data_IF_811801494035
#
_entry.id   IF_811801494035
#
_cell.length_a   1.000
_cell.length_b   1.000
_cell.length_c   1.000
_cell.angle_alpha   90.00
_cell.angle_beta   90.00
_cell.angle_gamma   90.00
#
_symmetry.space_group_name_H-M   'P 1'
#
loop_
_entity.id
_entity.type
_entity.pdbx_description
1 polymer ?
#
# COMPACT_ATOMS: atom_id res chain seq x y z
N UNK A 1 -1.77 -0.80 20.63
CA UNK A 1 -0.45 -0.30 19.73
C UNK A 1 -1.23 -0.87 18.61
N UNK A 2 -1.96 0.39 17.08
CA UNK A 2 -2.53 -0.52 16.02
C UNK A 2 -1.30 -1.19 15.38
N UNK A 3 -1.42 -2.64 14.67
CA UNK A 3 -0.17 -3.36 13.80
C UNK A 3 -0.88 -3.43 12.39
N UNK A 4 0.34 -4.10 11.88
CA UNK A 4 0.16 -4.26 10.51
C UNK A 4 -1.01 -5.68 10.01
N UNK A 5 -2.00 -5.85 9.33
CA UNK A 5 -2.65 -6.77 8.98
C UNK A 5 -2.78 -6.94 8.07
N UNK A 6 -2.36 -8.54 7.20
CA UNK A 6 -2.60 -8.82 6.29
C UNK A 6 -4.14 -9.15 6.14
N UNK A 7 -4.78 -9.39 4.85
CA UNK A 7 -6.07 -9.94 4.12
C UNK A 7 -6.04 -11.64 4.67
N UNK A 8 -6.90 -12.39 4.66
CA UNK A 8 -7.06 -13.64 5.34
C UNK A 8 -6.64 -14.42 3.68
N UNK A 9 -7.16 -14.14 3.01
CA UNK A 9 -7.51 -14.54 1.34
C UNK A 9 -6.58 -14.29 0.79
N UNK A 10 -5.57 -12.91 0.72
CA UNK A 10 -4.34 -12.43 0.33
C UNK A 10 -3.57 -13.46 0.80
N UNK A 11 -3.21 -13.60 2.13
CA UNK A 11 -1.92 -15.21 2.36
C UNK A 11 -2.79 -16.15 1.91
N UNK A 12 -3.47 -16.69 1.90
CA UNK A 12 -4.01 -18.24 1.33
C UNK A 12 -3.78 -17.72 -0.31
N UNK A 13 -3.80 -16.36 -1.20
CA UNK A 13 -3.59 -16.38 -2.33
C UNK A 13 -2.41 -16.87 -2.51
N UNK A 14 -1.40 -16.19 -2.00
CA UNK A 14 0.29 -16.41 -2.33
C UNK A 14 1.14 -17.22 -1.77
N UNK A 15 -0.01 -18.91 -1.62
CA UNK A 15 0.34 -19.84 -0.33
C UNK A 15 1.64 -20.75 -1.88
N UNK A 16 1.08 -20.80 -2.66
CA UNK A 16 2.21 -21.39 -3.84
C UNK A 16 3.70 -20.79 -4.00
N UNK A 17 3.51 -19.49 -3.60
CA UNK A 17 5.02 -18.70 -4.03
C UNK A 17 5.42 -18.28 -2.56
N UNK A 18 4.62 -18.42 -1.30
CA UNK A 18 5.62 -18.59 -0.09
C UNK A 18 7.15 -18.80 -0.23
N UNK A 19 7.17 -19.73 -0.60
CA UNK A 19 8.97 -20.38 -0.59
C UNK A 19 9.75 -19.83 -1.47
N UNK A 20 9.37 -18.89 -2.56
CA UNK A 20 9.91 -18.30 -3.44
C UNK A 20 11.46 -17.37 -2.75
N UNK A 21 12.51 -17.95 -3.47
CA UNK A 21 13.70 -17.41 -2.72
C UNK A 21 13.88 -16.17 -2.35
N UNK A 22 13.19 -15.20 -3.20
CA UNK A 22 13.00 -13.57 -2.47
C UNK A 22 12.15 -13.16 -1.74
N UNK A 23 11.41 -13.96 -1.51
CA UNK A 23 10.43 -13.96 -0.47
C UNK A 23 11.12 -14.29 1.03
N UNK A 24 11.42 -13.20 1.83
CA UNK A 24 12.71 -13.47 3.21
C UNK A 24 11.43 -13.61 4.24
N UNK A 25 10.63 -12.87 4.39
CA UNK A 25 9.30 -12.37 5.33
C UNK A 25 8.15 -12.06 5.29
N UNK A 26 7.54 -12.80 6.01
CA UNK A 26 6.07 -12.55 6.01
C UNK A 26 5.57 -11.57 5.34
N UNK A 27 6.28 -10.56 5.68
CA UNK A 27 5.95 -8.62 5.29
C UNK A 27 5.93 -8.70 3.69
N UNK A 28 6.90 -9.28 2.72
CA UNK A 28 6.66 -9.04 1.42
C UNK A 28 5.42 -9.77 0.91
N UNK A 29 4.44 -10.04 1.10
CA UNK A 29 3.27 -9.99 0.50
C UNK A 29 2.51 -9.12 0.99
N UNK A 30 2.65 -8.38 2.35
CA UNK A 30 1.77 -7.58 2.59
C UNK A 30 2.45 -5.97 1.77
N UNK A 31 3.67 -5.57 1.89
CA UNK A 31 4.17 -5.09 0.73
C UNK A 31 3.93 -5.11 -0.68
N UNK A 32 3.60 -6.14 -1.35
CA UNK A 32 3.02 -6.61 -2.65
C UNK A 32 2.00 -5.85 -2.81
N UNK A 33 1.03 -6.75 -1.49
CA UNK A 33 -0.90 -5.73 -1.48
C UNK A 33 0.03 -4.13 -1.60
N UNK A 34 0.42 -3.57 -0.48
CA UNK A 34 0.45 -2.50 -0.13
C UNK A 34 0.67 -1.60 -1.81
N UNK A 35 1.97 -1.43 -2.33
CA UNK A 35 1.95 -1.33 -3.57
C UNK A 35 1.13 -1.03 -4.58
N UNK A 36 0.55 -2.10 -4.59
CA UNK A 36 -0.51 -2.24 -5.75
C UNK A 36 -1.67 -1.66 -5.80
N UNK A 37 -2.22 -1.44 -4.02
CA UNK A 37 -3.26 -0.39 -3.42
C UNK A 37 -2.62 1.24 -4.00
N UNK A 38 -1.65 1.21 -3.28
CA UNK A 38 -1.09 2.61 -4.01
C UNK A 38 -1.13 2.86 -5.01
N UNK A 39 -0.70 2.17 -5.82
CA UNK A 39 -0.46 2.26 -7.56
C UNK A 39 -2.36 2.26 -7.76
N UNK A 40 -3.28 1.31 -7.65
CA UNK A 40 -4.45 1.68 -8.42
C UNK A 40 -5.40 2.66 -7.57
N UNK A 41 -4.85 2.83 -6.63
CA UNK A 41 -5.51 4.21 -5.30
C UNK A 41 -6.90 2.98 -4.93
N UNK A 42 -7.15 1.88 -4.85
CA UNK A 42 -8.03 1.18 -4.11
C UNK A 42 -7.39 0.74 -2.80
N UNK A 43 -8.68 0.80 -2.08
CA UNK A 43 -7.91 0.49 -0.48
C UNK A 43 -9.72 -0.15 0.08
N UNK A 44 -9.83 -1.16 1.09
CA UNK A 44 -10.83 -2.13 1.08
C UNK A 44 -10.77 -2.25 2.73
N UNK A 45 -11.33 -1.29 3.84
CA UNK A 45 -11.24 -1.60 5.54
C UNK A 45 -11.97 -2.72 5.80
N UNK A 46 -12.95 -3.22 4.99
CA UNK A 46 -13.76 -4.23 5.60
C UNK A 46 -13.90 -5.86 5.68
N UNK A 47 -12.59 -5.82 4.68
CA UNK A 47 -12.28 -7.89 4.98
C UNK A 47 -11.48 -8.23 6.29
N UNK A 48 -11.70 -9.29 6.69
CA UNK A 48 -10.98 -10.41 7.38
C UNK A 48 -9.29 -9.97 7.31
N UNK A 49 -8.91 -9.74 8.40
CA UNK A 49 -7.94 -9.86 8.33
C UNK A 49 -6.73 -10.41 9.54
N UNK A 50 -5.78 -10.60 9.27
CA UNK A 50 -4.83 -11.59 10.39
C UNK A 50 -4.04 -10.11 11.26
N UNK A 51 -3.38 -10.44 12.25
CA UNK A 51 -2.12 -9.54 12.35
C UNK A 51 -0.80 -10.28 12.33
N UNK A 52 -0.11 -8.68 11.79
CA UNK A 52 1.50 -9.39 12.19
C UNK A 52 2.15 -8.52 12.80
N UNK A 53 2.99 -7.84 12.93
CA UNK A 53 4.09 -7.15 13.46
C UNK A 53 3.46 -5.82 14.00
N UNK A 54 4.01 -5.16 15.17
CA UNK A 54 3.71 -3.63 15.38
C UNK A 54 4.65 -2.77 14.79
N UNK A 55 5.71 -3.41 13.98
CA UNK A 55 6.70 -1.93 13.38
C UNK A 55 7.29 -2.80 12.07
N UNK A 56 7.87 -1.80 11.17
CA UNK A 56 8.78 -1.72 9.81
C UNK A 56 9.48 -3.10 10.55
N UNK A 57 9.18 -4.14 10.03
CA UNK A 57 10.86 -5.11 9.87
C UNK A 57 12.09 -4.50 9.64
N UNK A 58 13.20 -5.65 9.85
CA UNK A 58 14.35 -4.54 9.56
C UNK A 58 14.78 -4.47 7.95
N UNK A 59 14.33 -5.82 7.15
CA UNK A 59 14.20 -5.68 5.43
C UNK A 59 13.46 -4.32 5.58
N UNK A 60 12.30 -4.28 6.13
CA UNK A 60 11.66 -2.76 5.24
C UNK A 60 12.15 -1.40 6.02
N UNK A 61 12.69 -1.25 6.86
CA UNK A 61 12.82 -0.44 8.24
C UNK A 61 13.48 0.80 7.02
N UNK A 62 14.88 0.68 6.15
CA UNK A 62 15.24 1.79 5.18
C UNK A 62 14.04 2.48 4.39
N UNK A 63 12.91 1.15 3.79
CA UNK A 63 11.48 2.27 3.10
C UNK A 63 10.83 2.58 3.35
N UNK A 64 10.50 2.61 5.05
CA UNK A 64 9.70 2.54 5.85
C UNK A 64 8.81 4.51 5.75
N UNK A 65 9.88 5.15 5.74
CA UNK A 65 9.51 7.17 5.40
C UNK A 65 8.91 6.90 3.84
N UNK A 66 9.72 6.32 3.07
CA UNK A 66 9.11 6.09 1.57
C UNK A 66 7.59 5.79 1.96
N UNK A 67 7.02 4.18 1.99
CA UNK A 67 6.00 3.80 2.00
C UNK A 67 4.71 4.63 3.23
N UNK A 68 5.46 5.14 4.18
CA UNK A 68 4.37 6.72 5.35
C UNK A 68 4.33 7.76 4.43
N UNK A 69 5.28 7.92 3.35
CA UNK A 69 5.15 9.09 2.31
C UNK A 69 4.02 8.77 0.97
N UNK A 70 4.08 7.54 0.35
CA UNK A 70 3.04 7.16 -0.38
C UNK A 70 1.60 7.16 0.30
N UNK A 71 1.58 6.39 1.11
CA UNK A 71 -0.14 6.44 2.19
C UNK A 71 -0.38 8.17 2.40
N UNK A 72 0.76 9.40 2.58
CA UNK A 72 0.04 10.42 2.71
C UNK A 72 -0.37 10.96 1.31
N UNK A 73 0.08 10.64 0.31
CA UNK A 73 0.35 11.02 -1.24
C UNK A 73 -1.06 10.19 -1.64
N UNK A 74 -1.12 9.35 -1.28
CA UNK A 74 -2.84 8.53 -1.45
C UNK A 74 -3.82 8.67 -0.81
N UNK A 75 -3.57 9.41 0.06
CA UNK A 75 -4.40 10.05 1.17
C UNK A 75 -5.11 11.58 0.77
N UNK A 76 -3.90 11.91 0.29
CA UNK A 76 -4.11 13.49 -0.55
C UNK A 76 -5.04 13.92 -2.00
N UNK A 77 -4.73 12.22 -2.70
CA UNK A 77 -5.48 12.35 -3.82
C UNK A 77 -6.78 11.77 -3.36
N UNK A 78 -7.11 11.00 -2.73
CA UNK A 78 -8.42 9.78 -2.18
C UNK A 78 -9.44 11.77 -1.94
N UNK A 79 -8.53 12.51 -0.87
CA UNK A 79 -9.37 13.50 -0.45
C UNK A 79 -9.26 14.92 -1.36
N UNK A 80 -8.77 14.84 -2.67
CA UNK A 80 -8.95 15.97 -3.58
C UNK A 80 -7.96 17.30 -3.22
N UNK A 81 -7.11 16.59 -1.90
CA UNK A 81 -6.23 17.86 -1.63
C UNK A 81 -5.43 18.01 -2.76
N UNK A 82 -5.02 19.37 -3.14
CA UNK A 82 -3.56 19.21 -3.66
C UNK A 82 -2.28 19.74 -2.67
N UNK A 83 -1.26 18.70 -3.14
CA UNK A 83 0.35 19.08 -2.56
C UNK A 83 0.50 20.21 -2.56
N UNK A 84 0.20 21.16 -3.07
CA UNK A 84 0.15 22.95 -2.59
C UNK A 84 -0.10 23.41 -1.60
N UNK A 85 -1.18 23.07 -1.08
CA UNK A 85 -1.93 23.54 -0.32
C UNK A 85 -1.72 22.96 1.56
N UNK A 86 -0.52 23.31 1.70
CA UNK A 86 0.34 23.28 2.76
C UNK A 86 -0.63 23.08 4.10
N UNK A 87 -1.35 23.88 4.57
CA UNK A 87 -1.99 23.75 5.75
C UNK A 87 -2.65 22.72 5.93
N UNK A 88 -3.24 21.94 4.44
CA UNK A 88 -4.02 20.51 4.59
C UNK A 88 -3.50 19.56 4.53
N UNK A 89 -2.27 19.51 3.68
CA UNK A 89 -1.05 18.50 3.82
C UNK A 89 -0.66 18.74 4.78
N UNK A 90 -0.25 19.39 5.66
CA UNK A 90 0.25 19.89 7.31
C UNK A 90 -0.96 18.78 8.27
N UNK A 91 -2.27 19.04 8.16
CA UNK A 91 -3.09 18.66 8.93
C UNK A 91 -3.46 16.93 8.53
N UNK A 92 -3.47 16.88 7.58
CA UNK A 92 -3.41 15.16 7.24
C UNK A 92 -2.08 14.33 7.92
N UNK A 93 -0.68 15.08 7.61
CA UNK A 93 0.48 14.35 7.81
C UNK A 93 0.17 13.85 9.32
N UNK A 94 -0.09 14.89 10.29
CA UNK A 94 -0.68 15.13 11.47
C UNK A 94 -1.43 13.93 11.74
N UNK A 95 -2.55 13.75 11.18
CA UNK A 95 -3.50 12.39 11.14
C UNK A 95 -3.20 11.09 11.07
N UNK A 96 -1.90 11.01 10.22
CA UNK A 96 -1.46 10.00 9.33
C UNK A 96 -0.07 9.43 10.45
N UNK A 97 0.88 10.27 10.68
CA UNK A 97 2.21 9.78 10.98
C UNK A 97 2.08 10.48 12.73
N UNK A 98 2.52 9.63 13.53
CA UNK A 98 2.89 9.59 14.77
C UNK A 98 4.23 9.19 14.86
N UNK A 99 5.66 10.34 15.07
CA UNK A 99 6.91 10.11 15.20
C UNK A 99 7.55 9.03 16.39
N UNK A 100 6.39 9.06 17.42
CA UNK A 100 6.47 8.58 18.67
C UNK A 100 6.39 6.99 18.72
N UNK A 101 5.59 6.61 17.69
CA UNK A 101 5.13 5.51 17.57
C UNK A 101 6.33 4.14 17.12
N UNK A 102 6.21 2.73 17.10
CA UNK A 102 7.10 2.10 16.72
C UNK A 102 7.35 1.93 15.49
N UNK A 103 6.47 2.11 14.95
CA UNK A 103 5.93 2.28 13.31
C UNK A 103 5.47 3.51 12.30
N UNK A 104 6.30 4.67 13.39
CA UNK A 104 5.61 5.72 12.93
C UNK A 104 4.54 6.42 12.37
N UNK A 105 3.12 5.73 13.11
CA UNK A 105 2.04 5.67 12.31
C UNK A 105 1.01 6.28 13.43
N UNK A 106 -0.09 6.77 13.47
CA UNK A 106 -1.23 6.85 14.22
C UNK A 106 -1.80 5.66 13.99
N UNK A 107 -3.14 5.53 14.48
CA UNK A 107 -3.89 4.63 14.65
C UNK A 107 -5.24 5.03 13.36
N UNK A 108 -4.85 5.78 12.93
CA UNK A 108 -5.64 6.38 12.18
C UNK A 108 -5.12 5.59 10.61
N UNK A 109 -2.85 5.92 10.72
CA UNK A 109 -2.09 5.55 9.77
C UNK A 109 -1.90 4.76 9.49
N UNK A 110 -2.10 3.61 10.44
CA UNK A 110 -2.39 2.12 10.60
C UNK A 110 -3.45 1.37 9.53
N UNK A 111 -4.45 1.98 10.27
CA UNK A 111 -5.74 1.53 9.30
C UNK A 111 -5.83 1.79 7.66
N UNK A 112 -5.33 2.95 7.75
CA UNK A 112 -5.44 3.31 6.52
C UNK A 112 -4.45 2.80 5.26
N UNK A 113 -3.16 2.56 6.32
CA UNK A 113 -1.99 1.54 5.27
C UNK A 113 -2.54 -0.18 4.89
N UNK A 114 -3.37 -0.17 6.01
CA UNK A 114 -3.93 -1.77 6.09
C UNK A 114 -4.94 -2.05 5.35
N UNK A 115 -6.10 -0.33 4.83
CA UNK A 115 -6.95 -0.64 3.49
C UNK A 115 -6.52 -0.52 2.58
N UNK A 116 -5.42 -0.40 2.36
CA UNK A 116 -4.45 0.09 0.90
C UNK A 116 -3.75 -1.31 0.48
N UNK A 117 -2.89 -2.03 1.33
CA UNK A 117 -2.37 -3.36 1.39
C UNK A 117 -3.98 -4.50 0.82
N UNK A 118 -5.00 -4.48 1.73
CA UNK A 118 -6.23 -5.07 1.34
C UNK A 118 -7.03 -4.53 -0.18
N UNK A 119 -7.21 -3.39 -0.24
CA UNK A 119 -7.22 -3.02 -1.87
C UNK A 119 -6.44 -3.55 -3.00
N UNK A 120 -5.48 -3.11 -2.61
CA UNK A 120 -4.62 -3.95 -3.39
C UNK A 120 -4.12 -5.70 -4.01
N UNK A 121 -4.42 -6.44 -2.60
CA UNK A 121 -4.91 -7.78 -2.73
C UNK A 121 -6.15 -7.60 -4.11
N UNK A 122 -7.24 -7.07 -3.52
CA UNK A 122 -8.92 -6.95 -4.55
C UNK A 122 -8.35 -6.71 -6.03
N UNK A 123 -7.28 -4.89 -6.20
CA UNK A 123 -6.26 -5.58 -7.02
C UNK A 123 -6.05 -6.16 -8.02
N UNK A 124 -4.86 -6.75 -7.52
CA UNK A 124 -4.07 -7.98 -8.04
C UNK A 124 -4.96 -9.60 -8.48
N UNK A 125 -6.31 -9.76 -6.94
CA UNK A 125 -7.19 -10.65 -7.74
C UNK A 125 -7.49 -10.77 -8.82
N UNK A 126 -8.45 -9.74 -8.96
CA UNK A 126 -9.16 -9.13 -9.78
C UNK A 126 -8.52 -9.04 -11.58
N UNK A 127 -7.32 -8.98 -11.38
CA UNK A 127 -6.82 -8.73 -12.46
C UNK A 127 -5.52 -9.80 -12.98
N UNK A 128 -5.55 -10.89 -12.08
CA UNK A 128 -5.19 -12.32 -12.81
C UNK A 128 -6.31 -13.18 -12.50
N UNK A 129 -6.36 -13.98 -13.80
CA UNK A 129 -7.11 -15.26 -13.74
C UNK A 129 -7.27 -16.41 -12.54
N UNK A 130 -5.93 -16.88 -12.46
CA UNK A 130 -5.64 -17.30 -11.25
C UNK A 130 -4.82 -16.96 -10.55
N UNK A 131 -4.62 -17.78 -9.52
CA UNK A 131 -3.41 -17.68 -7.95
C UNK A 131 -2.19 -17.80 -8.49
N UNK A 132 -0.68 -17.18 -8.60
CA UNK A 132 -0.13 -17.25 -8.67
C UNK A 132 0.68 -18.99 -8.48
N UNK A 133 1.68 -19.66 -9.29
CA UNK A 133 1.70 -20.65 -8.93
C UNK A 133 3.74 -20.96 -8.84
N UNK A 134 4.04 -20.09 -9.68
CA UNK A 134 5.48 -19.63 -9.31
C UNK A 134 5.68 -18.07 -9.10
N UNK A 135 6.70 -18.22 -8.54
CA UNK A 135 7.38 -16.66 -8.12
C UNK A 135 7.80 -15.70 -8.94
N UNK A 136 8.50 -16.52 -10.16
CA UNK A 136 9.11 -15.61 -11.31
C UNK A 136 7.86 -15.32 -12.01
N UNK A 137 7.07 -15.82 -12.28
CA UNK A 137 5.79 -15.95 -13.39
C UNK A 137 4.97 -14.45 -12.42
N UNK A 138 5.10 -14.23 -11.66
CA UNK A 138 3.99 -13.44 -10.36
C UNK A 138 5.33 -12.23 -10.24
N UNK A 139 6.20 -11.85 -10.10
CA UNK A 139 6.84 -10.85 -10.38
C UNK A 139 6.57 -10.61 -11.84
N UNK A 140 7.17 -11.29 -12.73
CA UNK A 140 7.61 -10.72 -14.41
C UNK A 140 5.26 -9.81 -14.31
N UNK A 141 4.45 -10.55 -13.68
CA UNK A 141 3.17 -10.30 -14.55
C UNK A 141 3.15 -8.88 -13.20
N UNK A 142 3.59 -8.59 -12.09
CA UNK A 142 3.15 -8.00 -11.19
C UNK A 142 3.81 -6.35 -11.69
N UNK A 143 4.79 -6.27 -12.13
CA UNK A 143 5.48 -5.14 -12.85
C UNK A 143 4.55 -4.98 -13.79
N UNK A 144 4.31 -5.57 -14.71
CA UNK A 144 2.64 -5.16 -15.52
C UNK A 144 1.77 -4.73 -15.13
N UNK A 145 1.08 -5.08 -13.87
CA UNK A 145 0.09 -4.66 -13.53
C UNK A 145 0.67 -3.46 -12.54
N UNK A 146 1.60 -3.38 -11.86
CA UNK A 146 1.82 -1.76 -11.41
C UNK A 146 1.75 -1.08 -12.02
N UNK A 147 2.40 -0.60 -13.54
CA UNK A 147 2.57 0.22 -14.08
C UNK A 147 0.74 0.23 -15.15
N UNK A 148 0.40 -0.47 -15.51
CA UNK A 148 -1.00 -0.17 -15.72
C UNK A 148 -1.87 0.37 -14.65
N UNK A 149 -1.76 -0.05 -13.35
CA UNK A 149 -2.37 0.58 -11.88
C UNK A 149 -1.73 2.19 -11.91
N UNK A 150 -0.58 2.61 -12.14
CA UNK A 150 -0.53 4.05 -11.99
C UNK A 150 -0.81 4.54 -13.17
N UNK A 151 -1.24 4.50 -14.47
CA UNK A 151 -1.23 4.99 -15.30
C UNK A 151 -0.30 6.16 -16.43
N UNK A 152 -0.63 6.44 -17.14
CA UNK A 152 0.13 7.72 -17.67
C UNK A 152 1.03 9.22 -16.42
N UNK A 153 1.68 9.25 -16.33
CA UNK A 153 1.88 10.15 -15.27
C UNK A 153 1.34 11.86 -15.23
N UNK A 154 0.59 11.98 -16.93
CA UNK A 154 0.44 12.94 -17.72
C UNK A 154 -0.62 13.51 -16.77
N UNK A 155 -2.29 12.71 -16.33
CA UNK A 155 -3.37 12.98 -15.85
C UNK A 155 -3.53 14.30 -14.44
N UNK A 156 -2.00 14.29 -13.95
CA UNK A 156 -2.41 15.62 -12.99
C UNK A 156 -3.53 16.75 -13.95
N UNK A 157 -4.47 17.73 -13.15
CA UNK A 157 -5.03 18.58 -13.68
C UNK A 157 -4.18 19.69 -13.88
N UNK A 158 -3.41 20.18 -15.12
CA UNK A 158 -2.88 20.94 -15.29
C UNK A 158 -3.77 22.43 -14.02
N UNK A 159 -2.97 23.10 -12.78
CA UNK A 159 -3.65 24.39 -12.30
C UNK A 159 -4.06 25.00 -13.40
N UNK A 160 -5.30 25.72 -13.30
CA UNK A 160 -6.32 26.73 -14.04
C UNK A 160 -5.28 27.91 -13.78
N UNK A 161 -4.30 28.16 -15.10
CA UNK A 161 -4.09 29.72 -15.29
C UNK A 161 -4.84 30.81 -14.60
N UNK A 162 -4.30 31.89 -13.73
CA UNK A 162 -5.36 32.62 -13.62
C UNK A 162 -5.47 33.65 -14.88
N UNK A 163 -6.57 33.99 -15.36
CA UNK A 163 -6.89 34.98 -16.31
C UNK A 163 -6.55 36.59 -16.18
#
# INVERSE_FOLDING_TARGET
MARFRIRNDARAWFNQIADFEHFKVDFDQYYLCLMAGFASGRSNENAPMTEMVDHFVEEYKPASRFLIGLLVIAELRKSGIDVTERTAVRALFKRLVDPHSPNQLTDEGMRRMNAYSSGGYDYLSEQRETKPYTGEEFLRDYVQLIDQAVGPIDSLPAGSQPS
#
